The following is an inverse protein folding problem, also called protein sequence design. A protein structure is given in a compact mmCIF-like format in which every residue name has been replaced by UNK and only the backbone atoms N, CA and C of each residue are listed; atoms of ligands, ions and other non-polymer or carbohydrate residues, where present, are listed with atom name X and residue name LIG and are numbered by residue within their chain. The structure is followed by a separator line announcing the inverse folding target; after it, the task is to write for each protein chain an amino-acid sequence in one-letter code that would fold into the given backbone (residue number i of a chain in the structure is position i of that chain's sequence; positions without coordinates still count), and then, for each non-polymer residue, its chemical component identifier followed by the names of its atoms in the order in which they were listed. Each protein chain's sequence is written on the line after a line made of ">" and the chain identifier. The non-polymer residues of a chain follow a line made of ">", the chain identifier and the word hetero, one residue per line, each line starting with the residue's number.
data_IF_511883759364
#
_entry.id   IF_511883759364
#
_cell.length_a   1.000
_cell.length_b   1.000
_cell.length_c   1.000
_cell.angle_alpha   90.00
_cell.angle_beta   90.00
_cell.angle_gamma   90.00
#
_symmetry.space_group_name_H-M   'P 1'
#
loop_
_entity.id
_entity.type
_entity.pdbx_description
1 polymer ?
#
# COMPACT_ATOMS: atom_id res chain seq x y z
N UNK A 1 14.83 5.08 29.51
CA UNK A 1 14.78 6.47 28.94
C UNK A 1 15.29 5.92 27.82
N UNK A 2 15.02 6.22 26.57
CA UNK A 2 15.13 6.11 25.11
C UNK A 2 15.92 6.96 24.65
N UNK A 3 16.66 6.44 23.35
CA UNK A 3 17.25 7.60 22.37
C UNK A 3 17.37 6.63 20.98
N UNK A 4 16.38 7.24 19.96
CA UNK A 4 16.10 7.14 19.03
C UNK A 4 17.60 6.68 17.59
N UNK A 5 17.61 6.18 16.91
CA UNK A 5 18.82 6.34 15.66
C UNK A 5 17.47 6.94 14.55
N UNK A 6 18.29 8.16 14.65
CA UNK A 6 17.52 8.89 13.24
C UNK A 6 18.60 9.07 12.23
N UNK A 7 18.19 7.95 11.01
CA UNK A 7 19.15 7.82 10.25
C UNK A 7 20.35 7.24 10.12
N UNK A 8 19.93 5.78 9.00
CA UNK A 8 21.84 5.71 8.65
C UNK A 8 21.80 6.24 6.93
N UNK A 9 22.90 6.92 6.68
CA UNK A 9 23.34 7.47 5.40
C UNK A 9 23.47 6.01 4.97
N UNK A 10 22.96 6.68 3.33
CA UNK A 10 23.38 5.97 2.50
C UNK A 10 24.92 5.99 1.94
N UNK A 11 25.68 4.74 1.90
CA UNK A 11 26.74 4.76 1.02
C UNK A 11 26.94 3.82 0.01
N UNK A 12 27.05 4.37 -0.64
CA UNK A 12 26.96 3.48 -2.57
C UNK A 12 27.98 2.56 -2.48
N UNK A 13 27.95 1.69 -2.99
CA UNK A 13 28.45 0.11 -4.07
C UNK A 13 29.05 -0.94 -3.17
N UNK A 14 28.47 -1.80 -2.81
CA UNK A 14 29.16 -2.95 -2.53
C UNK A 14 28.71 -3.95 -3.38
N UNK A 15 29.26 -4.64 -4.09
CA UNK A 15 28.97 -5.79 -5.16
C UNK A 15 28.15 -7.02 -4.77
N UNK A 16 26.84 -7.52 -5.35
CA UNK A 16 26.54 -9.09 -5.48
C UNK A 16 27.51 -10.05 -5.57
N UNK A 17 28.10 -10.91 -4.20
CA UNK A 17 28.68 -11.95 -4.05
C UNK A 17 28.13 -12.56 -2.69
N UNK A 18 27.60 -13.92 -2.97
CA UNK A 18 27.28 -14.91 -2.00
C UNK A 18 26.17 -15.37 -2.38
N UNK A 19 26.11 -16.71 -2.68
CA UNK A 19 24.79 -17.78 -2.57
C UNK A 19 25.30 -17.56 -0.61
N UNK A 20 24.52 -17.13 0.16
CA UNK A 20 24.48 -17.93 1.48
C UNK A 20 22.93 -18.58 1.31
N UNK A 21 23.13 -19.72 1.31
CA UNK A 21 22.05 -20.79 2.20
C UNK A 21 21.33 -20.42 3.13
N UNK A 22 20.32 -19.30 2.68
CA UNK A 22 19.38 -18.84 4.30
C UNK A 22 18.74 -20.14 4.51
N UNK A 23 19.24 -20.85 5.40
CA UNK A 23 18.86 -21.83 6.36
C UNK A 23 17.38 -21.24 7.10
N UNK A 24 16.32 -21.95 6.39
CA UNK A 24 14.98 -21.77 6.07
C UNK A 24 14.47 -21.59 7.91
N UNK A 25 14.74 -20.68 8.85
CA UNK A 25 13.94 -20.59 10.06
C UNK A 25 12.33 -21.02 9.63
N UNK A 26 12.10 -21.96 9.72
CA UNK A 26 10.85 -22.47 10.15
C UNK A 26 9.87 -21.00 11.26
N UNK A 27 9.58 -20.37 10.43
CA UNK A 27 8.72 -18.96 11.32
C UNK A 27 7.41 -19.61 11.23
N UNK A 28 7.01 -19.96 12.56
CA UNK A 28 6.07 -20.41 12.78
C UNK A 28 5.51 -19.29 12.51
N UNK A 29 4.38 -19.19 11.53
CA UNK A 29 3.14 -18.10 11.45
C UNK A 29 2.41 -18.33 12.09
N UNK A 30 2.22 -17.50 12.74
CA UNK A 30 0.56 -17.42 13.82
C UNK A 30 -0.22 -18.02 13.15
N UNK A 31 -1.31 -18.60 13.71
CA UNK A 31 -2.88 -18.96 12.68
C UNK A 31 -3.36 -18.18 13.06
N UNK A 32 -3.27 -16.78 12.32
CA UNK A 32 -4.08 -15.67 12.11
C UNK A 32 -5.08 -15.62 11.62
N UNK A 33 -6.53 -15.44 11.55
CA UNK A 33 -7.48 -15.75 10.93
C UNK A 33 -7.57 -14.84 9.89
N UNK A 34 -7.96 -15.07 8.58
CA UNK A 34 -7.93 -14.06 7.78
C UNK A 34 -8.66 -12.91 7.77
N UNK A 35 -8.39 -11.84 7.78
CA UNK A 35 -8.83 -10.15 8.16
C UNK A 35 -9.48 -10.18 6.31
N UNK A 36 -10.75 -9.76 7.33
CA UNK A 36 -11.89 -9.36 6.38
C UNK A 36 -11.94 -7.80 5.91
N UNK A 37 -12.40 -7.02 5.13
CA UNK A 37 -11.89 -5.25 5.50
C UNK A 37 -13.45 -5.13 4.14
N UNK A 38 -14.56 -4.56 5.00
CA UNK A 38 -15.52 -3.88 4.52
C UNK A 38 -15.03 -2.40 4.05
N UNK A 39 -15.66 -2.69 2.73
CA UNK A 39 -15.53 -1.23 1.77
C UNK A 39 -16.14 -0.14 2.74
N UNK A 40 -16.27 1.14 2.94
CA UNK A 40 -16.50 2.17 3.36
C UNK A 40 -17.26 3.10 2.69
N UNK A 41 -16.86 3.56 1.62
CA UNK A 41 -16.93 4.01 0.22
C UNK A 41 -16.61 3.60 -1.13
N UNK A 42 -16.65 4.63 -2.28
CA UNK A 42 -15.84 4.85 -3.61
C UNK A 42 -15.14 5.55 -3.85
N UNK A 43 -14.19 5.82 -4.32
CA UNK A 43 -13.25 6.66 -4.99
C UNK A 43 -13.54 6.84 -6.34
N UNK A 44 -14.38 8.36 -6.37
CA UNK A 44 -14.77 8.79 -7.75
C UNK A 44 -13.45 9.74 -8.55
N UNK A 45 -12.79 9.84 -9.85
CA UNK A 45 -12.37 10.63 -10.41
C UNK A 45 -12.66 10.85 -11.41
N UNK A 46 -12.38 12.68 -12.03
CA UNK A 46 -13.50 13.31 -13.20
C UNK A 46 -12.23 14.50 -12.93
N UNK A 47 -11.76 13.85 -14.01
CA UNK A 47 -10.59 14.89 -15.07
C UNK A 47 -9.28 15.15 -13.77
N UNK A 48 -8.76 16.39 -13.22
CA UNK A 48 -7.94 16.63 -12.17
C UNK A 48 -8.44 16.54 -10.67
N UNK A 49 -9.82 16.35 -10.43
CA UNK A 49 -10.61 16.36 -9.42
C UNK A 49 -10.78 14.88 -8.85
N UNK A 50 -10.78 14.43 -7.33
CA UNK A 50 -11.12 12.95 -7.25
C UNK A 50 -12.08 13.23 -5.91
N UNK A 51 -13.01 12.18 -5.60
CA UNK A 51 -14.32 12.80 -4.20
C UNK A 51 -14.11 11.14 -3.74
N UNK A 52 -14.26 11.34 -2.59
CA UNK A 52 -14.39 9.77 -1.62
C UNK A 52 -16.19 10.14 -1.42
N UNK A 53 -16.36 9.20 -2.40
CA UNK A 53 -18.13 8.86 -1.76
C UNK A 53 -18.13 7.81 -0.43
N UNK A 54 -18.61 8.19 0.99
CA UNK A 54 -18.64 7.56 1.77
C UNK A 54 -20.15 7.11 1.74
N UNK A 55 -20.44 5.59 1.94
CA UNK A 55 -21.55 5.32 2.34
C UNK A 55 -22.44 5.83 3.02
N UNK A 56 -23.54 6.01 3.19
CA UNK A 56 -25.14 6.61 3.83
C UNK A 56 -24.42 5.62 5.78
N UNK A 57 -24.59 4.92 5.89
CA UNK A 57 -24.17 4.34 7.10
C UNK A 57 -22.95 4.94 7.59
N UNK A 58 -22.18 5.11 6.88
CA UNK A 58 -20.88 5.24 7.30
C UNK A 58 -20.49 6.89 7.18
N UNK A 59 -21.48 7.66 7.13
CA UNK A 59 -22.27 9.39 7.47
C UNK A 59 -21.55 9.69 8.80
N UNK A 60 -21.99 9.44 9.83
CA UNK A 60 -21.87 10.02 10.81
C UNK A 60 -20.57 10.02 11.36
N UNK A 61 -19.29 9.12 10.98
CA UNK A 61 -17.93 9.13 10.88
C UNK A 61 -16.99 10.06 10.34
N UNK A 62 -17.90 11.24 9.01
CA UNK A 62 -17.16 12.32 8.55
C UNK A 62 -17.27 13.67 9.93
N UNK A 63 -17.75 13.47 11.27
CA UNK A 63 -17.67 14.28 12.33
C UNK A 63 -15.97 15.09 12.51
N UNK A 64 -16.11 16.50 12.23
CA UNK A 64 -15.00 17.08 12.78
C UNK A 64 -13.57 16.65 11.46
N UNK A 65 -14.29 16.15 10.47
CA UNK A 65 -13.17 15.82 9.16
C UNK A 65 -12.88 17.67 9.03
N UNK A 66 -13.28 17.86 8.60
CA UNK A 66 -13.58 19.24 8.29
C UNK A 66 -12.36 20.25 8.64
N UNK A 67 -11.92 20.12 10.10
CA UNK A 67 -11.34 20.78 10.95
C UNK A 67 -9.59 20.34 9.94
N UNK A 68 -9.41 19.02 9.46
CA UNK A 68 -8.01 18.96 9.01
C UNK A 68 -7.34 19.41 7.48
N UNK A 69 -6.87 19.31 7.08
CA UNK A 69 -5.83 20.15 5.93
C UNK A 69 -5.45 18.37 5.06
N UNK A 70 -5.41 17.10 5.56
CA UNK A 70 -4.70 16.29 5.03
C UNK A 70 -5.64 15.18 5.71
N UNK A 71 -6.12 13.71 4.82
CA UNK A 71 -6.31 12.73 4.79
C UNK A 71 -5.20 11.78 4.33
N UNK A 72 -5.21 10.42 5.19
CA UNK A 72 -4.79 9.48 4.22
C UNK A 72 -5.50 8.34 4.25
N UNK A 73 -5.49 8.05 2.60
CA UNK A 73 -6.79 6.99 1.89
C UNK A 73 -6.12 6.10 1.54
N UNK A 74 -6.58 5.00 2.86
CA UNK A 74 -6.71 3.34 1.86
C UNK A 74 -8.00 3.14 0.97
N UNK A 75 -7.17 2.28 -0.03
CA UNK A 75 -7.78 1.80 -1.13
C UNK A 75 -7.87 0.58 -1.74
N UNK A 76 -8.80 -0.42 -2.04
CA UNK A 76 -8.64 -1.32 -2.50
C UNK A 76 -8.69 -1.88 -4.01
N UNK A 77 -7.02 -1.96 -4.87
CA UNK A 77 -7.07 -2.30 -6.05
C UNK A 77 -8.00 -3.29 -6.30
N UNK A 78 -9.07 -3.39 -6.57
CA UNK A 78 -10.22 -4.28 -7.12
C UNK A 78 -10.40 -4.76 -7.85
N UNK A 79 -9.90 -4.28 -9.27
CA UNK A 79 -9.61 -4.76 -10.48
C UNK A 79 -8.74 -5.44 -10.29
N UNK A 80 -7.28 -5.37 -9.53
CA UNK A 80 -6.10 -6.42 -9.65
C UNK A 80 -7.17 -7.72 -8.12
N UNK A 81 -8.01 -7.97 -7.96
CA UNK A 81 -8.52 -9.04 -6.62
C UNK A 81 -8.24 -10.38 -7.34
N UNK A 82 -7.92 -10.78 -8.10
CA UNK A 82 -8.07 -11.97 -8.77
C UNK A 82 -6.64 -13.02 -8.48
N UNK A 83 -7.24 -14.45 -7.74
CA UNK A 83 -6.37 -15.06 -7.39
C UNK A 83 -4.35 -15.56 -7.88
N UNK A 84 -4.36 -14.99 -9.35
CA UNK A 84 -3.24 -14.97 -10.39
C UNK A 84 -2.48 -13.19 -9.48
N UNK A 85 -3.09 -12.12 -9.75
CA UNK A 85 -2.28 -10.83 -9.54
C UNK A 85 -2.01 -10.91 -7.70
N UNK A 86 -3.20 -11.45 -7.21
CA UNK A 86 -2.45 -11.82 -5.45
C UNK A 86 -1.33 -12.03 -5.48
N UNK A 87 -0.91 -13.78 -6.14
CA UNK A 87 0.05 -14.18 -6.36
C UNK A 87 1.43 -13.57 -6.87
N UNK A 88 0.91 -12.36 -7.39
CA UNK A 88 2.21 -11.88 -8.07
C UNK A 88 3.78 -11.07 -6.85
N UNK A 89 4.56 -11.29 -7.16
CA UNK A 89 5.79 -11.28 -6.01
C UNK A 89 6.81 -9.92 -6.69
N UNK A 90 6.83 -10.34 -7.92
CA UNK A 90 7.80 -9.43 -8.70
C UNK A 90 7.07 -8.88 -9.76
N UNK A 91 7.29 -7.87 -10.15
CA UNK A 91 7.11 -7.08 -11.54
C UNK A 91 8.37 -5.95 -12.31
N UNK A 92 8.11 -5.60 -13.51
CA UNK A 92 8.63 -4.84 -13.93
C UNK A 92 8.12 -3.09 -13.50
N UNK A 93 8.45 -2.26 -12.90
CA UNK A 93 7.58 -1.14 -12.29
C UNK A 93 7.35 -0.83 -13.63
N UNK A 94 5.89 -0.27 -13.42
CA UNK A 94 4.98 0.68 -14.66
C UNK A 94 4.31 0.17 -15.93
N UNK A 95 4.89 -1.49 -15.78
CA UNK A 95 4.57 -2.71 -16.68
C UNK A 95 6.02 -2.10 -18.05
N UNK A 96 6.80 -1.59 -17.65
CA UNK A 96 7.75 -1.11 -18.34
C UNK A 96 9.08 -2.02 -18.58
N UNK A 97 9.53 -2.94 -19.31
CA UNK A 97 10.41 -3.96 -19.75
C UNK A 97 11.64 -3.45 -19.40
N UNK A 98 12.21 -2.16 -19.61
CA UNK A 98 13.12 -0.78 -19.09
C UNK A 98 13.65 -1.40 -18.15
N UNK A 99 12.03 -0.75 -17.25
CA UNK A 99 12.50 -0.69 -15.83
C UNK A 99 13.14 -2.26 -15.31
N UNK A 100 13.93 -2.17 -14.06
CA UNK A 100 14.63 -3.20 -13.31
C UNK A 100 13.37 -4.01 -12.96
N UNK A 101 13.24 -5.75 -13.25
CA UNK A 101 12.81 -6.95 -11.98
C UNK A 101 12.91 -6.13 -10.75
N UNK A 102 11.47 -5.92 -10.30
CA UNK A 102 11.23 -5.21 -8.75
C UNK A 102 10.72 -6.07 -8.03
N UNK A 103 11.04 -6.53 -6.79
CA UNK A 103 10.26 -7.18 -5.79
C UNK A 103 8.83 -6.20 -5.70
N UNK A 104 7.87 -6.44 -4.89
CA UNK A 104 6.29 -5.67 -5.62
C UNK A 104 6.58 -4.95 -3.64
N UNK A 105 7.11 -5.81 -2.87
CA UNK A 105 7.75 -4.99 -1.52
C UNK A 105 8.53 -3.66 -1.68
N UNK A 106 9.11 -3.62 -2.73
CA UNK A 106 10.18 -2.69 -3.04
C UNK A 106 10.20 -1.55 -3.56
N UNK A 107 8.49 -1.37 -4.66
CA UNK A 107 7.74 -0.97 -5.34
C UNK A 107 6.23 -0.37 -4.92
N UNK A 108 6.00 0.23 -6.15
CA UNK A 108 4.68 0.64 -5.53
C UNK A 108 3.29 -0.06 -6.85
N UNK A 109 3.72 -1.54 -7.02
CA UNK A 109 3.06 -2.10 -7.48
C UNK A 109 1.37 -2.70 -7.30
N UNK A 110 0.31 -2.24 -8.38
CA UNK A 110 -0.77 -2.21 -7.77
C UNK A 110 -1.04 -4.33 -7.51
N UNK A 111 -0.15 -4.92 -8.32
CA UNK A 111 -0.42 -6.15 -7.79
C UNK A 111 0.30 -6.71 -6.93
N UNK A 112 -0.01 -7.11 -5.97
CA UNK A 112 0.68 -8.03 -4.62
C UNK A 112 -0.48 -8.68 -3.56
N UNK A 113 0.48 -9.08 -2.88
CA UNK A 113 -0.64 -10.39 -1.95
C UNK A 113 -2.20 -9.52 -1.41
N UNK A 114 -1.09 -8.51 -0.93
CA UNK A 114 -3.01 -7.71 0.05
C UNK A 114 -2.73 -6.16 -0.88
N UNK A 115 -3.97 -6.35 -1.46
CA UNK A 115 -4.18 -5.18 -2.91
C UNK A 115 -4.16 -3.38 -2.07
N UNK A 116 -4.06 -3.19 -0.68
CA UNK A 116 -4.41 -2.07 -0.11
C UNK A 116 -3.14 -0.88 -0.73
N UNK A 117 -4.06 -0.20 -1.16
CA UNK A 117 -3.23 1.15 -2.18
C UNK A 117 -3.64 2.46 -0.90
N UNK A 118 -2.53 3.09 -0.83
CA UNK A 118 -2.40 4.39 0.16
C UNK A 118 -1.45 5.29 -0.81
N UNK A 119 -2.12 6.32 -0.37
CA UNK A 119 -2.14 7.46 -0.25
C UNK A 119 -2.66 9.08 0.05
N UNK A 120 -1.45 10.25 0.10
CA UNK A 120 -2.00 11.15 1.16
C UNK A 120 -2.72 12.21 0.19
N UNK A 121 -4.07 12.80 0.40
CA UNK A 121 -4.64 13.70 -0.35
C UNK A 121 -4.84 14.94 0.57
N UNK A 122 -4.89 16.03 0.39
CA UNK A 122 -5.59 17.45 0.54
C UNK A 122 -6.96 17.21 0.42
N UNK A 123 -7.79 17.87 1.69
CA UNK A 123 -8.69 18.08 1.78
C UNK A 123 -9.54 19.47 0.94
N UNK A 124 -10.35 19.39 0.22
CA UNK A 124 -10.59 20.71 -0.65
C UNK A 124 -11.97 20.85 0.35
N UNK A 125 -12.90 19.98 0.19
CA UNK A 125 -14.06 20.10 0.95
C UNK A 125 -15.10 18.81 1.19
N UNK A 126 -15.71 19.16 2.35
CA UNK A 126 -16.45 17.92 2.82
C UNK A 126 -17.88 18.37 3.17
N UNK A 127 -19.05 17.69 2.49
CA UNK A 127 -19.85 17.68 2.18
C UNK A 127 -20.65 17.35 2.96
#
# INVERSE_FOLDING_TARGET
>A
MNLLLIGVLLLSTYSYAGDREQKQKDVRRPTIKPISLTPVGVVKKQGKRAWLEIYPEYGPALLGLRGFSHLWVFYWFHENDTPEQRRTLQVHPRRDPANPLTGVFACRAPERPNLIGFTACRIIQVN
#
